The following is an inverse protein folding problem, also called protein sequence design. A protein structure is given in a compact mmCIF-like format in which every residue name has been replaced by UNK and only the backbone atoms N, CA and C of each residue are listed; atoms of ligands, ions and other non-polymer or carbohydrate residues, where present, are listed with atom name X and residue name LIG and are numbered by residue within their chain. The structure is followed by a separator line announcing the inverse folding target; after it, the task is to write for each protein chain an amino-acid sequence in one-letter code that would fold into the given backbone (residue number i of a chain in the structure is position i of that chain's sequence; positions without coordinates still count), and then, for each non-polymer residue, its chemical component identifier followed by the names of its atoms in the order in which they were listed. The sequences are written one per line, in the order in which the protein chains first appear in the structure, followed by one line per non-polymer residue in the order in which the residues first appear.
data_IF_862363748898
#
_entry.id   IF_862363748898
#
_cell.length_a   1.000
_cell.length_b   1.000
_cell.length_c   1.000
_cell.angle_alpha   90.00
_cell.angle_beta   90.00
_cell.angle_gamma   90.00
#
_symmetry.space_group_name_H-M   'P 1'
#
loop_
_entity.id
_entity.type
_entity.pdbx_description
1 polymer ?
#
# COMPACT_ATOMS: atom_id res chain seq x y z
N UNK A 1 10.99 18.45 10.65
CA UNK A 1 11.98 17.56 10.24
C UNK A 1 11.58 16.38 9.46
N UNK A 2 10.62 15.57 9.71
CA UNK A 2 9.98 14.26 9.40
C UNK A 2 9.48 14.57 8.61
N UNK A 3 8.26 15.35 8.88
CA UNK A 3 7.34 15.45 7.58
C UNK A 3 7.53 15.70 6.36
N UNK A 4 8.69 16.72 6.16
CA UNK A 4 9.47 17.13 5.16
C UNK A 4 10.05 15.82 3.94
N UNK A 5 10.62 14.57 4.83
CA UNK A 5 10.67 13.71 3.90
C UNK A 5 9.64 12.86 3.76
N UNK A 6 8.18 12.60 4.46
CA UNK A 6 7.19 12.07 4.04
C UNK A 6 6.60 12.76 2.49
N UNK A 7 6.77 14.17 2.43
CA UNK A 7 5.96 15.15 1.70
C UNK A 7 7.08 15.18 0.13
N UNK A 8 7.98 14.83 0.65
CA UNK A 8 8.95 14.10 -0.97
C UNK A 8 8.97 13.34 -1.33
N UNK A 9 8.58 12.06 -0.57
CA UNK A 9 8.34 10.84 -0.90
C UNK A 9 7.07 10.60 -1.85
N UNK A 10 5.92 10.73 -0.93
CA UNK A 10 4.52 11.09 -1.75
C UNK A 10 4.51 11.75 -3.23
N UNK A 11 5.26 12.67 -3.43
CA UNK A 11 4.81 13.63 -4.37
C UNK A 11 6.33 12.71 -5.42
N UNK A 12 7.34 11.76 -5.30
CA UNK A 12 7.50 10.85 -6.26
C UNK A 12 7.02 9.94 -6.63
N UNK A 13 6.46 8.91 -5.64
CA UNK A 13 5.47 8.24 -6.37
C UNK A 13 4.19 8.32 -6.68
N UNK A 14 3.59 9.64 -6.73
CA UNK A 14 2.32 10.41 -7.19
C UNK A 14 2.40 10.52 -8.87
N UNK A 15 3.97 11.32 -8.93
CA UNK A 15 4.51 11.84 -10.31
C UNK A 15 5.06 10.41 -11.09
N UNK A 16 5.28 9.35 -10.62
CA UNK A 16 5.82 7.76 -10.74
C UNK A 16 4.35 7.03 -11.28
N UNK A 17 3.32 7.23 -10.55
CA UNK A 17 1.88 6.78 -11.20
C UNK A 17 1.17 7.70 -12.16
N UNK A 18 1.33 8.98 -12.42
CA UNK A 18 0.80 9.44 -13.53
C UNK A 18 1.15 8.91 -14.86
N UNK A 19 3.01 8.95 -14.68
CA UNK A 19 3.25 8.87 -15.92
C UNK A 19 2.87 7.16 -16.28
N UNK A 20 2.90 6.14 -15.07
CA UNK A 20 2.60 4.68 -15.47
C UNK A 20 1.61 4.75 -15.75
N UNK A 21 0.63 5.51 -15.86
CA UNK A 21 -0.81 5.54 -16.07
C UNK A 21 -1.02 6.30 -17.19
N UNK A 22 -0.62 7.04 -18.11
CA UNK A 22 -0.25 7.38 -19.19
C UNK A 22 0.02 8.87 -19.27
N UNK A 23 0.32 9.89 -18.37
CA UNK A 23 0.52 11.18 -18.61
C UNK A 23 1.83 11.43 -18.68
N UNK A 24 2.04 12.39 -18.82
CA UNK A 24 3.52 13.16 -18.99
C UNK A 24 4.30 13.13 -18.22
N UNK A 25 5.31 13.25 -18.84
CA UNK A 25 7.03 12.57 -17.77
C UNK A 25 7.33 13.44 -16.99
N UNK A 26 7.00 14.98 -16.78
CA UNK A 26 7.24 16.04 -16.14
C UNK A 26 5.61 16.58 -16.07
N UNK A 27 4.91 16.00 -15.28
CA UNK A 27 3.17 16.62 -14.78
C UNK A 27 3.45 17.81 -13.92
N UNK A 28 2.12 18.83 -14.01
CA UNK A 28 2.33 20.13 -13.40
C UNK A 28 2.32 19.83 -11.62
N UNK A 29 2.80 20.84 -10.87
CA UNK A 29 3.32 20.65 -9.42
C UNK A 29 2.12 20.89 -8.86
N UNK A 30 1.41 21.58 -9.37
CA UNK A 30 -0.39 21.58 -8.73
C UNK A 30 -1.61 20.14 -8.79
N UNK A 31 -0.79 19.67 -10.47
CA UNK A 31 -1.65 18.20 -9.87
C UNK A 31 -1.33 16.89 -9.47
N UNK A 32 0.10 16.77 -9.11
CA UNK A 32 0.76 16.28 -8.24
C UNK A 32 0.48 16.61 -6.77
N UNK A 33 0.18 18.02 -6.38
CA UNK A 33 -0.07 18.34 -5.24
C UNK A 33 -1.67 18.09 -4.88
N UNK A 34 -2.69 18.27 -6.03
CA UNK A 34 -3.84 17.74 -5.49
C UNK A 34 -4.14 16.35 -5.47
N UNK A 35 -3.32 15.78 -5.92
CA UNK A 35 -3.79 14.05 -6.05
C UNK A 35 -3.08 13.50 -4.64
N UNK A 36 -1.95 14.37 -4.65
CA UNK A 36 -1.48 13.86 -2.98
C UNK A 36 -2.43 13.62 -2.02
N UNK A 37 -3.02 15.05 -1.93
CA UNK A 37 -4.03 15.46 -1.37
C UNK A 37 -5.28 14.51 -1.40
N UNK A 38 -5.72 14.17 -2.71
CA UNK A 38 -7.09 13.28 -2.65
C UNK A 38 -6.81 11.68 -2.48
N UNK A 39 -5.44 11.62 -2.31
CA UNK A 39 -4.59 9.90 -1.70
C UNK A 39 -4.76 10.07 0.13
N UNK A 40 -4.37 11.58 0.50
CA UNK A 40 -4.17 11.10 1.96
C UNK A 40 -5.51 10.97 2.36
N UNK A 41 -6.47 11.69 1.99
CA UNK A 41 -7.67 12.05 2.05
C UNK A 41 -8.32 10.81 2.11
N UNK A 42 -8.29 10.00 0.86
CA UNK A 42 -8.59 8.30 0.33
C UNK A 42 -8.40 7.16 1.72
N UNK A 43 -6.78 7.57 2.67
CA UNK A 43 -6.43 6.79 2.96
C UNK A 43 -7.02 6.96 4.51
N UNK A 44 -7.26 8.13 4.83
CA UNK A 44 -7.71 8.85 6.03
C UNK A 44 -9.39 8.39 5.81
N UNK A 45 -10.08 8.09 4.75
CA UNK A 45 -11.28 7.85 5.21
C UNK A 45 -12.06 6.14 5.21
N UNK A 46 -10.94 5.14 4.18
CA UNK A 46 -10.47 3.93 4.30
C UNK A 46 -10.13 3.50 5.61
N UNK A 47 -9.70 4.37 6.86
CA UNK A 47 -8.70 4.16 7.98
C UNK A 47 -9.80 3.68 8.86
N UNK A 48 -10.70 5.05 8.88
CA UNK A 48 -11.45 5.18 9.51
C UNK A 48 -12.93 4.56 9.54
N UNK A 49 -13.29 3.99 8.29
CA UNK A 49 -14.44 2.93 8.03
C UNK A 49 -13.67 1.65 8.49
N UNK A 50 -12.90 1.62 8.40
CA UNK A 50 -11.80 0.09 8.71
C UNK A 50 -11.95 0.17 10.36
N UNK A 51 -11.75 1.10 10.94
CA UNK A 51 -11.59 1.18 12.44
C UNK A 51 -13.26 0.97 12.54
N UNK A 52 -14.53 1.54 12.31
CA UNK A 52 -16.39 0.84 12.58
C UNK A 52 -16.64 -0.08 12.00
N UNK A 53 -15.57 -0.87 11.12
CA UNK A 53 -16.26 -2.21 10.42
C UNK A 53 -15.65 -3.28 11.34
N UNK A 54 -14.75 -3.20 12.41
CA UNK A 54 -13.51 -3.98 12.63
C UNK A 54 -13.07 -4.00 13.82
N UNK A 55 -12.33 -4.51 15.04
CA UNK A 55 -12.44 -4.59 16.53
C UNK A 55 -11.89 -3.26 16.77
N UNK A 56 -12.41 -2.29 18.46
CA UNK A 56 -12.15 -1.25 18.47
C UNK A 56 -10.74 -1.14 18.60
N UNK A 57 -9.89 -0.31 18.24
CA UNK A 57 -8.03 -0.38 18.70
C UNK A 57 -7.35 -0.37 17.76
N UNK A 58 -7.94 -1.42 16.62
CA UNK A 58 -6.46 -2.52 16.10
C UNK A 58 -7.38 -2.33 14.30
N UNK A 59 -6.68 -1.58 13.80
CA UNK A 59 -6.76 -2.12 11.88
C UNK A 59 -6.62 -3.10 11.17
N UNK A 60 -6.91 -4.07 11.06
CA UNK A 60 -6.21 -5.50 10.28
C UNK A 60 -6.38 -5.48 8.72
N UNK A 61 -5.47 -6.32 8.19
CA UNK A 61 -5.52 -6.49 6.39
C UNK A 61 -7.20 -6.93 6.11
N UNK A 62 -7.29 -7.69 6.79
CA UNK A 62 -9.52 -8.45 6.96
C UNK A 62 -10.10 -7.16 6.49
N UNK A 63 -10.01 -6.25 7.55
CA UNK A 63 -10.90 -5.17 7.48
C UNK A 63 -10.67 -4.58 6.33
N UNK A 64 -9.28 -4.09 5.91
CA UNK A 64 -9.26 -3.00 4.37
C UNK A 64 -10.13 -4.43 3.47
N UNK A 65 -9.50 -5.49 2.98
CA UNK A 65 -9.93 -6.34 2.09
C UNK A 65 -11.47 -6.77 2.28
N UNK A 66 -11.84 -6.53 3.57
CA UNK A 66 -13.62 -6.50 3.66
C UNK A 66 -14.28 -5.12 2.76
N UNK A 67 -13.62 -4.05 2.79
CA UNK A 67 -14.22 -2.63 2.77
C UNK A 67 -14.04 -2.77 1.12
N UNK A 68 -13.12 -3.20 0.43
CA UNK A 68 -12.87 -2.99 -1.01
C UNK A 68 -13.64 -4.34 -1.48
N UNK A 69 -14.00 -4.99 -0.73
CA UNK A 69 -14.96 -6.51 -1.80
C UNK A 69 -15.67 -6.47 -2.85
N UNK A 70 -16.37 -5.41 -2.82
CA UNK A 70 -17.53 -4.93 -3.64
C UNK A 70 -16.95 -4.35 -5.04
N UNK A 71 -15.44 -3.98 -4.83
CA UNK A 71 -14.57 -3.62 -6.09
C UNK A 71 -14.33 -4.75 -6.87
N UNK A 72 -14.70 -5.84 -7.91
CA UNK A 72 -14.25 -6.98 -7.95
C UNK A 72 -13.02 -7.02 -8.20
N UNK A 73 -12.23 -5.92 -9.35
CA UNK A 73 -10.85 -5.27 -9.93
C UNK A 73 -9.79 -5.28 -8.53
N UNK A 74 -10.38 -4.29 -7.67
CA UNK A 74 -9.20 -4.41 -6.34
C UNK A 74 -9.02 -5.07 -5.77
N UNK A 75 -10.40 -5.79 -5.12
CA UNK A 75 -10.21 -6.94 -4.47
C UNK A 75 -9.52 -7.86 -5.19
N UNK A 76 -9.74 -8.84 -6.26
CA UNK A 76 -8.62 -9.58 -7.09
C UNK A 76 -7.35 -9.32 -6.91
N UNK A 77 -7.07 -8.06 -7.15
CA UNK A 77 -5.68 -7.66 -6.85
C UNK A 77 -5.05 -7.98 -5.58
N UNK A 78 -5.80 -6.84 -4.84
CA UNK A 78 -5.39 -7.16 -3.56
C UNK A 78 -5.22 -8.60 -2.81
N UNK A 79 -5.72 -9.61 -3.24
CA UNK A 79 -5.51 -10.74 -2.76
C UNK A 79 -4.38 -11.62 -3.48
N UNK A 80 -4.43 -11.53 -4.68
CA UNK A 80 -2.94 -11.83 -5.11
C UNK A 80 -1.78 -10.88 -4.92
N UNK A 81 -1.49 -9.93 -4.32
CA UNK A 81 -0.33 -9.26 -3.95
C UNK A 81 -0.20 -9.87 -2.28
N UNK A 82 -1.56 -10.17 -1.75
CA UNK A 82 -1.31 -10.81 -0.38
C UNK A 82 -0.39 -12.13 -0.34
N UNK A 83 -1.11 -13.18 -1.31
CA UNK A 83 -0.64 -14.07 -1.71
C UNK A 83 0.90 -14.44 -1.70
N UNK A 84 1.42 -13.86 -2.92
CA UNK A 84 2.47 -13.54 -3.59
C UNK A 84 3.66 -12.88 -1.99
N UNK A 85 3.26 -11.87 -1.28
CA UNK A 85 4.06 -11.35 -0.14
C UNK A 85 3.63 -12.51 0.56
N UNK A 86 2.94 -13.35 0.84
CA UNK A 86 2.96 -14.42 1.48
C UNK A 86 4.00 -15.73 1.76
N UNK A 87 4.00 -15.99 0.39
CA UNK A 87 5.03 -16.94 -0.31
C UNK A 87 6.63 -16.25 -0.46
N UNK A 88 6.45 -15.16 -0.43
CA UNK A 88 7.76 -14.37 -0.19
C UNK A 88 8.40 -14.42 1.02
N UNK A 89 7.13 -14.23 2.39
CA UNK A 89 7.89 -14.64 3.52
C UNK A 89 8.35 -15.78 3.70
N UNK A 90 7.28 -17.13 3.33
CA UNK A 90 8.02 -18.58 3.56
C UNK A 90 8.84 -18.64 2.49
N UNK A 91 9.60 -18.28 1.58
CA UNK A 91 10.87 -18.73 0.77
C UNK A 91 12.13 -17.78 0.97
N UNK A 92 11.74 -16.59 2.33
CA UNK A 92 12.92 -15.52 2.73
C UNK A 92 13.18 -16.51 4.11
N UNK A 93 12.35 -17.28 4.84
CA UNK A 93 12.58 -18.02 5.78
C UNK A 93 12.92 -19.58 5.83
N UNK A 94 12.40 -20.54 5.21
CA UNK A 94 13.31 -21.08 4.25
C UNK A 94 14.77 -20.96 3.83
N UNK A 95 15.52 -19.80 3.69
CA UNK A 95 16.18 -19.74 3.02
C UNK A 95 17.23 -19.70 4.69
N UNK A 96 16.89 -18.95 5.66
CA UNK A 96 17.31 -18.43 7.22
C UNK A 96 17.97 -19.63 7.66
N UNK A 97 16.59 -21.08 7.57
CA UNK A 97 16.65 -22.08 8.57
C UNK A 97 17.76 -22.82 8.12
N UNK A 98 17.97 -23.29 7.00
CA UNK A 98 18.92 -23.49 5.92
C UNK A 98 19.98 -22.83 6.44
N UNK A 99 20.46 -21.92 6.48
CA UNK A 99 21.93 -21.42 6.71
C UNK A 99 22.27 -21.55 7.99
N UNK A 100 21.73 -21.85 9.09
CA UNK A 100 21.25 -21.73 10.40
C UNK A 100 21.68 -23.19 10.85
N UNK A 101 20.95 -24.20 10.14
CA UNK A 101 21.40 -26.13 9.76
C UNK A 101 22.56 -25.85 9.68
N UNK A 102 23.22 -25.68 8.17
CA UNK A 102 24.87 -25.63 7.62
C UNK A 102 25.60 -25.06 8.48
N UNK A 103 25.85 -24.47 9.26
CA UNK A 103 26.14 -23.19 10.11
C UNK A 103 26.78 -24.24 11.55
N UNK A 104 25.92 -25.70 11.99
CA UNK A 104 25.76 -26.15 13.03
C UNK A 104 26.72 -27.60 12.49
#
# INVERSE_FOLDING_TARGET
MHAIWFDFLLSFLVRSMLYAFGDVESPLPETVAVLEEIAVQYIIDMSRRALETGRVGKITVEDIAYLVRKESRKFSRAKELLLVSEELKRARKAFKDDEFNIAR
#
